data_IF_393549719807
#
_entry.id   IF_393549719807
#
_cell.length_a   1.000
_cell.length_b   1.000
_cell.length_c   1.000
_cell.angle_alpha   90.00
_cell.angle_beta   90.00
_cell.angle_gamma   90.00
#
_symmetry.space_group_name_H-M   'P 1'
#
loop_
_entity.id
_entity.type
_entity.pdbx_description
1 polymer ?
#
# COMPACT_ATOMS: atom_id res chain seq x y z
N UNK A 1 -21.20 -24.04 10.76
CA UNK A 1 -20.94 -22.66 10.95
C UNK A 1 -21.08 -21.67 12.15
N UNK A 2 -19.88 -21.49 13.03
CA UNK A 2 -20.45 -20.72 13.88
C UNK A 2 -20.30 -18.94 14.08
N UNK A 3 -21.51 -18.72 14.26
CA UNK A 3 -21.99 -17.69 14.06
C UNK A 3 -20.98 -16.33 14.38
N UNK A 4 -20.67 -16.70 15.60
CA UNK A 4 -19.14 -16.20 16.36
C UNK A 4 -17.92 -16.10 15.30
N UNK A 5 -17.71 -16.77 14.48
CA UNK A 5 -16.57 -16.64 13.86
C UNK A 5 -16.56 -16.08 12.66
N UNK A 6 -17.45 -15.54 11.95
CA UNK A 6 -17.97 -15.34 10.87
C UNK A 6 -18.22 -14.00 11.33
N UNK A 7 -18.60 -13.80 12.16
CA UNK A 7 -18.83 -12.21 12.60
C UNK A 7 -16.92 -11.40 12.92
N UNK A 8 -16.01 -12.38 13.58
CA UNK A 8 -14.72 -11.82 14.11
C UNK A 8 -14.35 -11.43 12.51
N UNK A 9 -14.43 -12.39 11.47
CA UNK A 9 -13.82 -12.19 10.00
C UNK A 9 -14.34 -11.52 9.03
N UNK A 10 -15.59 -10.87 9.53
CA UNK A 10 -16.50 -9.58 8.81
C UNK A 10 -16.26 -8.38 9.22
N UNK A 11 -15.91 -8.25 10.45
CA UNK A 11 -15.17 -7.26 11.26
C UNK A 11 -13.92 -6.91 10.81
N UNK A 12 -13.08 -8.53 10.96
CA UNK A 12 -11.04 -8.42 10.01
C UNK A 12 -11.50 -7.99 8.67
N UNK A 13 -12.13 -7.85 7.96
CA UNK A 13 -12.08 -7.75 6.10
C UNK A 13 -12.55 -6.42 5.99
N UNK A 14 -13.48 -5.92 6.85
CA UNK A 14 -13.81 -4.60 6.79
C UNK A 14 -12.55 -3.61 7.27
N UNK A 15 -12.06 -3.71 8.25
CA UNK A 15 -11.15 -3.15 8.96
C UNK A 15 -9.71 -3.16 8.22
N UNK A 16 -9.70 -4.31 7.30
CA UNK A 16 -8.56 -4.56 6.52
C UNK A 16 -8.39 -3.41 5.04
N UNK A 17 -9.97 -3.48 4.85
CA UNK A 17 -10.81 -2.66 3.57
C UNK A 17 -10.36 -0.81 3.92
N UNK A 18 -10.87 -0.94 5.25
CA UNK A 18 -10.73 0.26 5.64
C UNK A 18 -9.16 1.37 6.17
N UNK A 19 -8.38 -0.07 6.28
CA UNK A 19 -7.30 0.09 6.45
C UNK A 19 -6.11 0.42 4.95
N UNK A 20 -6.57 0.08 4.20
CA UNK A 20 -6.29 0.46 2.90
C UNK A 20 -6.58 1.83 2.24
N UNK A 21 -7.76 2.18 2.09
CA UNK A 21 -8.32 3.28 2.10
C UNK A 21 -7.82 4.45 2.80
N UNK A 22 -7.73 4.37 4.21
CA UNK A 22 -7.10 5.15 4.58
C UNK A 22 -5.06 5.56 4.42
N UNK A 23 -4.85 4.19 4.32
CA UNK A 23 -3.30 4.38 3.58
C UNK A 23 -3.62 4.89 2.32
N UNK A 24 -4.03 4.90 1.39
CA UNK A 24 -4.20 5.99 0.12
C UNK A 24 -4.01 6.96 -0.12
N UNK A 25 -5.32 7.23 1.08
CA UNK A 25 -5.50 9.01 1.20
C UNK A 25 -4.11 9.35 2.58
N UNK A 26 -3.58 8.97 3.00
CA UNK A 26 -2.68 9.06 3.50
C UNK A 26 -1.04 9.35 2.41
N UNK A 27 -1.21 7.80 1.70
CA UNK A 27 -0.06 8.37 0.52
C UNK A 27 -0.13 9.51 -0.49
N UNK A 28 -1.41 9.69 -0.70
CA UNK A 28 -1.94 11.09 -1.80
C UNK A 28 -1.39 12.18 -0.76
N UNK A 29 -1.64 12.41 0.47
CA UNK A 29 -1.40 13.87 1.45
C UNK A 29 0.51 13.20 0.98
N UNK A 30 1.37 12.53 1.39
CA UNK A 30 2.86 12.38 1.31
C UNK A 30 3.13 12.89 -0.03
N UNK A 31 2.24 12.26 -1.03
CA UNK A 31 3.00 13.06 -2.25
C UNK A 31 3.17 14.69 -2.90
N UNK A 32 1.13 14.79 -2.41
CA UNK A 32 0.91 16.23 -2.84
C UNK A 32 2.16 17.30 -2.73
N UNK A 33 2.88 17.68 -1.70
CA UNK A 33 3.83 18.68 -1.88
C UNK A 33 5.23 18.19 -2.53
N UNK A 34 5.28 17.04 -3.24
CA UNK A 34 6.28 16.86 -3.72
C UNK A 34 6.37 16.56 -5.42
N UNK A 35 4.89 16.20 -5.82
CA UNK A 35 4.59 15.86 -6.98
C UNK A 35 3.17 16.84 -7.98
N UNK A 36 2.97 17.45 -6.72
CA UNK A 36 1.67 18.64 -7.05
C UNK A 36 0.06 17.50 -7.11
N UNK A 37 -0.65 18.06 -6.98
CA UNK A 37 -2.00 17.73 -7.12
C UNK A 37 -2.08 17.95 -8.61
N UNK A 38 -1.85 17.00 -9.35
CA UNK A 38 -1.92 16.47 -10.93
C UNK A 38 -2.85 15.48 -10.68
N UNK A 39 -3.62 15.30 -11.15
CA UNK A 39 -4.64 14.12 -11.70
C UNK A 39 -4.09 13.13 -11.96
N UNK A 40 -3.15 13.16 -13.00
CA UNK A 40 -2.16 12.08 -13.22
C UNK A 40 -1.37 11.28 -12.32
N UNK A 41 -1.09 11.88 -11.29
CA UNK A 41 -0.49 11.58 -9.86
C UNK A 41 -1.18 10.40 -9.06
N UNK A 42 -2.35 11.08 -8.83
CA UNK A 42 -3.43 10.12 -8.35
C UNK A 42 -3.87 9.42 -9.06
N UNK A 43 -4.03 9.24 -10.24
CA UNK A 43 -4.37 8.13 -11.61
C UNK A 43 -3.51 7.02 -11.67
N UNK A 44 -2.01 7.40 -11.31
CA UNK A 44 -0.86 6.66 -11.35
C UNK A 44 -0.85 5.70 -9.73
N UNK A 45 -1.06 6.65 -8.57
CA UNK A 45 -0.94 6.00 -7.41
C UNK A 45 -2.19 4.84 -7.33
N UNK A 46 -3.32 5.40 -7.95
CA UNK A 46 -4.45 4.06 -7.58
C UNK A 46 -3.88 3.00 -8.72
N UNK A 47 -3.54 3.23 -9.76
CA UNK A 47 -3.21 2.52 -10.37
C UNK A 47 -2.42 1.53 -9.87
N UNK A 48 -0.82 1.61 -9.36
CA UNK A 48 0.06 1.24 -8.41
C UNK A 48 -0.73 -0.04 -7.34
N UNK A 49 -1.86 0.88 -6.67
CA UNK A 49 -1.63 0.39 -5.04
C UNK A 49 -3.02 -0.87 -5.89
N UNK A 50 -3.91 -1.04 -6.96
CA UNK A 50 -4.54 -1.80 -7.58
C UNK A 50 -3.49 -3.08 -7.97
N UNK A 51 -2.73 -2.80 -8.43
CA UNK A 51 -1.33 -3.82 -8.59
C UNK A 51 -1.10 -4.50 -7.87
N UNK A 52 -0.45 -3.48 -6.56
CA UNK A 52 0.08 -4.60 -5.43
C UNK A 52 -1.04 -4.84 -4.88
N UNK A 53 -2.41 -4.67 -4.89
CA UNK A 53 -3.61 -5.39 -3.94
C UNK A 53 -3.60 -6.79 -5.13
N UNK A 54 -3.58 -6.63 -6.43
CA UNK A 54 -3.90 -8.09 -7.07
C UNK A 54 -2.76 -8.90 -6.94
N UNK A 55 -1.19 -8.14 -6.85
CA UNK A 55 -0.01 -9.07 -6.29
C UNK A 55 -0.28 -10.08 -5.08
N UNK A 56 -0.88 -9.05 -4.14
CA UNK A 56 -0.81 -9.76 -2.46
C UNK A 56 -2.21 -10.52 -2.36
N UNK A 57 -3.51 -10.71 -3.22
CA UNK A 57 -4.57 -11.38 -3.59
C UNK A 57 -3.94 -12.50 -3.94
N UNK A 58 -2.98 -12.80 -5.10
CA UNK A 58 -2.54 -13.67 -5.56
C UNK A 58 -1.88 -14.54 -4.35
N UNK A 59 -0.62 -13.84 -4.42
CA UNK A 59 0.45 -14.68 -2.98
C UNK A 59 -0.20 -14.83 -2.16
N UNK A 60 -1.48 -14.23 -1.28
CA UNK A 60 -1.98 -14.62 -0.03
C UNK A 60 -2.87 -15.89 -0.39
N UNK A 61 -3.26 -15.43 -1.52
CA UNK A 61 -4.57 -16.67 -1.62
C UNK A 61 -3.90 -17.91 -1.76
N UNK A 62 -2.73 -17.89 -2.87
CA UNK A 62 -1.66 -18.99 -3.20
C UNK A 62 -1.75 -19.80 -1.83
N UNK A 63 -1.15 -18.81 -0.57
CA UNK A 63 -0.67 -19.05 0.82
C UNK A 63 -1.23 -19.78 1.12
N UNK A 64 -2.93 -19.11 1.31
CA UNK A 64 -4.07 -19.78 2.18
C UNK A 64 -4.47 -20.89 1.44
N UNK A 65 -4.54 -21.59 -0.12
CA UNK A 65 -4.76 -22.60 -0.34
C UNK A 65 -3.80 -23.93 0.09
N UNK A 66 -2.66 -23.58 0.48
CA UNK A 66 -1.18 -24.34 1.00
C UNK A 66 -1.46 -24.39 2.33
N UNK A 67 -1.95 -23.41 3.18
CA UNK A 67 -2.31 -23.64 4.85
C UNK A 67 -3.53 -22.97 5.34
N UNK A 68 -4.34 -23.91 4.78
CA UNK A 68 -5.63 -23.44 5.36
C UNK A 68 -5.95 -23.36 7.52
N UNK A 69 -5.19 -22.10 7.57
CA UNK A 69 -5.22 -21.97 9.38
C UNK A 69 -5.50 -20.89 9.53
N UNK A 70 -6.07 -20.45 10.24
CA UNK A 70 -7.06 -19.16 10.32
C UNK A 70 -5.82 -18.24 11.36
N UNK A 71 -4.92 -18.63 11.97
CA UNK A 71 -3.91 -18.32 12.52
C UNK A 71 -2.44 -17.57 11.63
N UNK A 72 -2.70 -17.93 10.31
CA UNK A 72 -2.03 -17.73 8.89
C UNK A 72 -2.72 -16.16 8.34
N UNK A 73 -3.94 -16.26 8.50
CA UNK A 73 -4.36 -14.94 8.14
C UNK A 73 -4.28 -13.84 9.39
N UNK A 74 -3.78 -13.93 10.68
CA UNK A 74 -4.04 -13.12 11.57
C UNK A 74 -2.43 -12.62 11.60
N UNK A 75 -1.44 -13.49 11.37
CA UNK A 75 -0.48 -13.75 11.23
C UNK A 75 -0.11 -12.49 10.17
N UNK A 76 -0.24 -12.59 8.63
CA UNK A 76 -0.48 -11.86 8.21
C UNK A 76 -0.80 -10.19 7.81
N UNK A 77 -1.73 -10.36 8.49
CA UNK A 77 -2.30 -8.88 9.05
C UNK A 77 -2.04 -8.40 9.97
N UNK A 78 -0.86 -9.08 11.23
CA UNK A 78 0.30 -8.55 12.31
C UNK A 78 1.12 -8.00 11.22
N UNK A 79 1.80 -9.11 10.26
CA UNK A 79 2.65 -8.28 8.90
C UNK A 79 2.62 -7.10 8.29
N UNK A 80 1.28 -7.08 8.04
CA UNK A 80 0.91 -6.00 6.92
C UNK A 80 0.93 -4.20 8.02
N UNK A 81 0.16 -4.94 9.36
CA UNK A 81 -0.13 -3.78 10.11
C UNK A 81 1.37 -3.01 10.74
N UNK A 82 2.18 -3.95 11.25
CA UNK A 82 3.84 -3.49 11.01
C UNK A 82 4.48 -2.92 9.61
N UNK A 83 4.16 -3.97 8.53
CA UNK A 83 4.41 -2.79 7.33
C UNK A 83 4.40 -1.52 7.30
N UNK A 84 3.18 -0.86 7.34
CA UNK A 84 2.22 -0.20 7.06
C UNK A 84 2.61 0.94 8.05
N UNK A 85 3.03 0.54 9.54
CA UNK A 85 3.79 1.42 10.22
C UNK A 85 4.80 1.85 10.03
N UNK A 86 5.68 0.99 9.55
CA UNK A 86 7.29 1.48 9.22
C UNK A 86 7.19 2.49 7.86
N UNK A 87 6.27 2.56 7.09
CA UNK A 87 5.90 3.51 6.12
C UNK A 87 6.37 4.92 6.40
N UNK A 88 5.84 5.55 7.46
CA UNK A 88 6.03 7.05 7.77
C UNK A 88 7.83 6.86 8.16
N UNK A 89 8.18 6.22 8.46
CA UNK A 89 9.41 5.98 9.04
C UNK A 89 10.78 5.78 7.76
N UNK A 90 10.30 5.30 6.82
CA UNK A 90 11.34 4.42 5.29
C UNK A 90 10.41 5.77 4.35
N UNK A 91 9.88 7.03 4.61
CA UNK A 91 8.94 7.71 3.87
C UNK A 91 10.28 8.88 4.06
N UNK A 92 10.94 9.37 5.00
CA UNK A 92 11.96 10.40 5.44
C UNK A 92 12.78 10.13 4.96
N UNK A 93 13.62 9.02 4.73
CA UNK A 93 14.57 9.12 3.60
C UNK A 93 14.48 8.95 2.49
N UNK A 94 13.60 8.00 1.64
CA UNK A 94 13.56 8.13 0.13
C UNK A 94 12.94 9.51 -0.22
N UNK A 95 11.96 10.46 0.07
CA UNK A 95 12.02 11.60 0.12
C UNK A 95 13.60 12.72 -0.12
N UNK A 96 14.13 12.31 0.74
CA UNK A 96 15.76 12.95 0.51
C UNK A 96 16.50 12.49 -0.74
N UNK A 97 16.56 11.16 -1.12
CA UNK A 97 16.92 10.53 -2.36
C UNK A 97 16.22 10.95 -3.43
N UNK A 98 15.08 11.21 -3.49
CA UNK A 98 14.67 11.68 -4.67
C UNK A 98 15.20 13.42 -5.47
N UNK A 99 15.15 14.10 -4.47
CA UNK A 99 15.50 15.46 -4.70
C UNK A 99 16.73 15.13 -4.52
N UNK A 100 17.99 14.69 -4.81
CA UNK A 100 19.25 14.14 -5.50
C UNK A 100 19.34 14.18 -6.65
N UNK A 101 18.34 13.64 -7.76
CA UNK A 101 18.14 13.27 -8.86
C UNK A 101 17.95 14.63 -9.49
N UNK A 102 18.70 15.49 -9.24
CA UNK A 102 18.21 16.69 -10.29
C UNK A 102 18.93 16.29 -11.96
N UNK A 103 18.25 15.79 -12.65
CA UNK A 103 18.27 17.34 -14.04
C UNK A 103 17.59 16.78 -15.52
N UNK A 104 16.17 16.60 -15.50
CA UNK A 104 15.61 16.97 -16.83
C UNK A 104 14.10 16.64 -16.72
N UNK A 105 13.47 17.93 -17.99
CA UNK A 105 11.80 17.57 -17.63
C UNK A 105 10.75 16.19 -17.53
N UNK A 106 9.72 16.65 -17.79
CA UNK A 106 8.21 15.53 -17.75
C UNK A 106 8.42 14.42 -17.76
N UNK A 107 9.31 13.46 -18.07
CA UNK A 107 9.52 12.27 -18.13
C UNK A 107 9.86 11.83 -16.76
N UNK A 108 10.49 12.48 -15.48
CA UNK A 108 10.84 12.55 -14.54
C UNK A 108 9.88 12.50 -13.79
N UNK A 109 8.56 13.44 -13.82
CA UNK A 109 7.43 13.31 -12.85
C UNK A 109 6.79 11.71 -12.69
N UNK A 110 6.90 10.94 -13.90
CA UNK A 110 6.00 10.02 -14.31
C UNK A 110 6.68 8.90 -13.50
N UNK A 111 8.27 8.43 -13.78
CA UNK A 111 9.45 8.02 -13.16
C UNK A 111 9.49 8.10 -11.87
N UNK A 112 9.66 9.23 -11.35
CA UNK A 112 9.89 9.60 -10.09
C UNK A 112 8.88 9.00 -9.19
N UNK A 113 7.43 9.46 -9.50
CA UNK A 113 6.51 9.33 -9.10
C UNK A 113 6.49 7.78 -8.90
N UNK A 114 6.60 6.72 -10.09
CA UNK A 114 6.68 5.33 -10.30
C UNK A 114 7.24 4.83 -9.05
N UNK A 115 8.59 4.51 -9.09
CA UNK A 115 9.40 4.92 -8.45
C UNK A 115 9.07 4.95 -6.67
N UNK A 116 8.65 6.40 -6.78
CA UNK A 116 8.64 6.84 -5.27
C UNK A 116 7.40 5.90 -4.52
N UNK A 117 6.60 5.70 -5.35
CA UNK A 117 5.60 4.67 -4.83
C UNK A 117 5.73 3.01 -4.89
N UNK A 118 6.68 2.91 -5.76
CA UNK A 118 7.56 1.59 -5.62
C UNK A 118 8.14 1.08 -4.38
N UNK A 119 8.49 2.27 -3.89
CA UNK A 119 9.24 2.43 -2.59
C UNK A 119 9.16 2.54 -1.14
N UNK A 120 7.45 2.38 -1.23
CA UNK A 120 6.63 2.67 -0.60
C UNK A 120 5.86 1.89 0.09
#
# INVERSE_FOLDING_TARGET
MNSHRDYMLLTTVFVCGATVMAVEMSASRLLSPYFGDSQLVWANLIGLILIYLTVGYYLGGRLADRWPRDSLLYQLALWAGFAIGLIPFVSRPALCYSLSGFDTFSASIIIGSFLGIMLL
#
